data_IF_263310029956
#
_entry.id   IF_263310029956
#
_cell.length_a   1.000
_cell.length_b   1.000
_cell.length_c   1.000
_cell.angle_alpha   90.00
_cell.angle_beta   90.00
_cell.angle_gamma   90.00
#
_symmetry.space_group_name_H-M   'P 1'
#
loop_
_entity.id
_entity.type
_entity.pdbx_description
1 polymer ?
#
# COMPACT_ATOMS: atom_id res chain seq x y z
N UNK A 1 -9.11 0.48 -17.90
CA UNK A 1 -9.14 0.66 -19.17
C UNK A 1 -9.47 -0.83 -19.55
N UNK A 2 -11.06 -1.03 -20.00
CA UNK A 2 -11.17 -2.47 -20.47
C UNK A 2 -10.93 -2.70 -22.09
N UNK A 3 -10.50 -2.10 -22.82
CA UNK A 3 -10.19 -2.33 -23.77
C UNK A 3 -9.58 -3.31 -24.73
N UNK A 4 -8.47 -4.04 -23.68
CA UNK A 4 -7.87 -4.95 -24.57
C UNK A 4 -8.56 -6.16 -24.12
N UNK A 5 -9.42 -6.21 -22.81
CA UNK A 5 -10.24 -6.83 -22.77
C UNK A 5 -11.58 -7.36 -24.19
N UNK A 6 -12.41 -6.16 -24.03
CA UNK A 6 -13.26 -5.94 -25.55
C UNK A 6 -12.76 -6.64 -26.42
N UNK A 7 -11.40 -6.56 -26.70
CA UNK A 7 -10.81 -6.82 -28.07
C UNK A 7 -11.24 -8.48 -28.05
N UNK A 8 -10.64 -8.76 -26.71
CA UNK A 8 -10.51 -10.57 -26.81
C UNK A 8 -11.74 -11.10 -26.90
N UNK A 9 -13.16 -10.40 -26.35
CA UNK A 9 -14.41 -10.67 -26.20
C UNK A 9 -14.63 -10.38 -27.22
N UNK A 10 -14.62 -9.36 -28.45
CA UNK A 10 -15.03 -8.94 -29.66
C UNK A 10 -14.49 -10.49 -30.87
N UNK A 11 -13.30 -10.72 -30.78
CA UNK A 11 -12.78 -11.63 -31.32
C UNK A 11 -13.32 -13.17 -31.23
N UNK A 12 -13.64 -13.61 -29.75
CA UNK A 12 -13.75 -14.80 -29.65
C UNK A 12 -15.31 -14.83 -29.84
N UNK A 13 -15.99 -14.18 -29.65
CA UNK A 13 -17.26 -13.99 -30.35
C UNK A 13 -17.85 -13.68 -31.46
N UNK A 14 -16.67 -13.51 -32.43
CA UNK A 14 -16.88 -12.58 -33.72
C UNK A 14 -18.17 -11.69 -34.08
N UNK A 15 -18.11 -10.61 -32.67
CA UNK A 15 -19.12 -9.41 -32.94
C UNK A 15 -17.79 -8.04 -33.26
N UNK A 16 -18.42 -7.40 -33.80
CA UNK A 16 -18.12 -6.47 -33.91
C UNK A 16 -17.78 -5.11 -32.38
N UNK A 17 -16.47 -4.72 -32.50
CA UNK A 17 -16.26 -3.97 -31.48
C UNK A 17 -16.29 -1.84 -32.22
N UNK A 18 -17.47 -1.50 -31.27
CA UNK A 18 -17.93 -0.18 -31.51
C UNK A 18 -17.61 0.68 -30.74
N UNK A 19 -17.30 1.53 -30.70
CA UNK A 19 -17.57 2.92 -30.10
C UNK A 19 -18.60 3.29 -29.64
N UNK A 20 -19.22 2.82 -28.86
CA UNK A 20 -20.88 3.24 -28.41
C UNK A 20 -21.09 4.29 -27.35
N UNK A 21 -20.20 4.75 -26.36
CA UNK A 21 -20.12 5.40 -25.23
C UNK A 21 -18.36 6.36 -25.61
N UNK A 22 -18.50 7.14 -25.24
CA UNK A 22 -17.88 8.68 -25.56
C UNK A 22 -17.10 9.76 -24.18
N UNK A 23 -16.20 9.49 -24.05
CA UNK A 23 -16.02 10.03 -22.66
C UNK A 23 -15.64 11.70 -23.03
N UNK A 24 -16.54 12.48 -22.30
CA UNK A 24 -16.03 13.79 -22.28
C UNK A 24 -14.94 14.30 -21.76
N UNK A 25 -13.79 14.64 -22.39
CA UNK A 25 -12.52 14.88 -21.88
C UNK A 25 -12.46 16.04 -21.35
N UNK A 26 -13.39 17.26 -21.18
CA UNK A 26 -13.66 18.83 -20.71
C UNK A 26 -14.70 18.69 -19.58
N UNK A 27 -14.67 17.60 -18.85
CA UNK A 27 -15.15 17.48 -17.84
C UNK A 27 -14.22 17.04 -16.68
N UNK A 28 -13.89 18.39 -15.51
CA UNK A 28 -12.92 17.68 -14.40
C UNK A 28 -12.86 17.44 -13.52
N UNK A 29 -12.67 17.86 -12.28
CA UNK A 29 -13.13 17.29 -10.78
C UNK A 29 -14.22 17.91 -10.47
N UNK A 30 -15.62 17.35 -10.14
CA UNK A 30 -16.67 18.06 -9.88
C UNK A 30 -17.62 18.54 -9.21
N UNK A 31 -16.21 18.38 -8.17
CA UNK A 31 -15.95 19.21 -6.67
C UNK A 31 -16.46 20.31 -6.35
N UNK A 32 -16.19 21.31 -7.36
CA UNK A 32 -16.06 22.95 -7.70
C UNK A 32 -17.12 23.31 -7.54
N UNK A 33 -18.47 22.56 -8.05
CA UNK A 33 -20.10 23.21 -8.44
C UNK A 33 -20.47 23.42 -7.39
N UNK A 34 -21.20 24.62 -6.91
CA UNK A 34 -21.84 25.13 -6.31
C UNK A 34 -23.50 24.17 -6.61
N UNK A 35 -24.26 24.03 -5.45
CA UNK A 35 -25.47 23.27 -5.48
C UNK A 35 -25.56 21.42 -6.40
N UNK A 36 -26.39 20.96 -5.52
CA UNK A 36 -26.43 19.60 -5.26
C UNK A 36 -27.26 19.00 -6.93
N UNK A 37 -28.03 19.98 -7.02
CA UNK A 37 -28.53 19.52 -8.54
C UNK A 37 -27.76 19.65 -9.77
N UNK A 38 -26.62 20.59 -9.69
CA UNK A 38 -25.82 20.97 -11.01
C UNK A 38 -24.17 20.06 -10.24
N UNK A 39 -24.14 19.27 -9.35
CA UNK A 39 -23.46 18.41 -9.58
C UNK A 39 -23.69 17.24 -10.32
N UNK A 40 -24.96 16.76 -10.04
CA UNK A 40 -25.33 15.37 -10.67
C UNK A 40 -25.55 15.86 -12.47
N UNK A 41 -25.93 16.93 -12.74
CA UNK A 41 -25.79 17.12 -14.29
C UNK A 41 -24.81 17.42 -14.67
N UNK A 42 -23.40 17.45 -13.64
CA UNK A 42 -21.91 17.65 -14.57
C UNK A 42 -21.47 16.45 -14.29
N UNK A 43 -21.96 15.11 -13.60
CA UNK A 43 -21.61 14.12 -14.08
C UNK A 43 -22.43 13.16 -14.97
N UNK A 44 -23.96 13.65 -14.96
CA UNK A 44 -24.36 13.09 -16.08
C UNK A 44 -23.86 13.37 -17.29
N UNK A 45 -22.63 14.06 -17.97
CA UNK A 45 -21.93 14.33 -18.99
C UNK A 45 -20.58 13.17 -19.48
N UNK A 46 -20.08 12.46 -18.55
CA UNK A 46 -18.86 11.73 -18.16
C UNK A 46 -18.59 10.99 -19.57
N UNK A 47 -19.61 10.49 -19.70
CA UNK A 47 -19.76 9.16 -20.58
C UNK A 47 -21.17 9.17 -21.20
N UNK A 48 -20.81 9.98 -22.69
CA UNK A 48 -22.24 9.85 -23.77
C UNK A 48 -22.15 8.70 -24.62
N UNK A 49 -23.63 8.39 -24.91
CA UNK A 49 -24.09 7.36 -25.24
C UNK A 49 -24.91 7.61 -26.63
N UNK A 50 -24.03 7.09 -27.34
CA UNK A 50 -24.19 7.70 -28.98
C UNK A 50 -25.76 6.55 -29.19
N UNK A 51 -27.18 7.15 -29.43
CA UNK A 51 -28.30 6.22 -29.36
C UNK A 51 -28.14 5.50 -30.82
N UNK A 52 -27.53 6.22 -31.90
CA UNK A 52 -27.77 5.17 -33.35
C UNK A 52 -26.70 4.48 -33.39
N UNK A 53 -25.71 3.92 -32.81
CA UNK A 53 -24.97 2.93 -32.31
C UNK A 53 -25.67 1.42 -31.56
N UNK A 54 -26.54 1.71 -30.59
CA UNK A 54 -27.48 1.27 -29.52
C UNK A 54 -28.51 0.68 -29.99
N UNK A 55 -29.80 1.71 -30.71
CA UNK A 55 -30.81 1.08 -31.01
C UNK A 55 -31.26 -0.03 -31.37
N UNK A 56 -32.07 -1.07 -30.94
CA UNK A 56 -32.47 -2.11 -30.88
C UNK A 56 -31.31 -3.55 -31.27
N UNK A 57 -30.68 -3.50 -30.25
CA UNK A 57 -29.05 -3.68 -30.13
C UNK A 57 -29.42 -4.55 -28.85
N UNK A 58 -28.93 -5.68 -28.94
CA UNK A 58 -28.22 -6.23 -27.49
C UNK A 58 -27.04 -6.48 -27.77
N UNK A 59 -26.98 -5.56 -26.25
CA UNK A 59 -24.63 -4.89 -26.37
C UNK A 59 -24.41 -5.63 -25.30
N UNK A 60 -22.95 -5.64 -25.35
CA UNK A 60 -22.13 -6.37 -24.27
C UNK A 60 -21.09 -5.06 -24.13
N UNK A 61 -21.16 -4.90 -22.50
CA UNK A 61 -19.98 -3.52 -22.38
C UNK A 61 -18.92 -4.33 -21.59
N UNK A 62 -17.42 -3.94 -21.76
CA UNK A 62 -16.30 -4.53 -21.06
C UNK A 62 -15.61 -3.90 -20.35
N UNK A 63 -15.88 -3.39 -19.10
CA UNK A 63 -14.80 -2.82 -18.09
C UNK A 63 -14.04 -3.64 -17.16
N UNK A 64 -12.82 -3.39 -17.12
CA UNK A 64 -12.15 -3.79 -16.10
C UNK A 64 -12.42 -4.28 -14.83
N UNK A 65 -13.18 -3.84 -13.88
CA UNK A 65 -13.44 -3.86 -12.60
C UNK A 65 -14.62 -3.38 -11.92
N UNK A 66 -15.44 -4.47 -11.44
CA UNK A 66 -16.68 -3.60 -10.79
C UNK A 66 -16.46 -3.16 -9.20
N UNK A 67 -16.24 -2.58 -8.34
CA UNK A 67 -15.91 -2.32 -7.42
C UNK A 67 -17.13 -1.71 -6.73
N UNK A 68 -17.60 -0.82 -7.30
CA UNK A 68 -19.10 0.39 -5.85
C UNK A 68 -19.81 0.04 -7.05
N UNK A 69 -20.33 -0.62 -7.95
CA UNK A 69 -21.10 -0.65 -9.25
C UNK A 69 -21.88 0.60 -9.34
N UNK A 70 -21.78 1.81 -9.37
CA UNK A 70 -22.34 3.32 -9.22
C UNK A 70 -22.35 3.63 -11.22
N UNK A 71 -20.49 3.22 -11.49
CA UNK A 71 -21.03 4.16 -12.66
C UNK A 71 -21.64 3.11 -13.63
N UNK A 72 -21.18 1.72 -13.19
CA UNK A 72 -21.71 0.17 -14.07
C UNK A 72 -23.12 0.29 -14.31
N UNK A 73 -23.77 0.64 -13.23
CA UNK A 73 -25.51 1.10 -13.38
C UNK A 73 -25.60 1.84 -14.25
N UNK A 74 -24.80 3.00 -14.13
CA UNK A 74 -25.66 4.55 -14.89
C UNK A 74 -25.14 3.96 -16.36
N UNK A 75 -24.79 3.61 -16.36
CA UNK A 75 -24.07 2.82 -18.37
C UNK A 75 -24.91 2.07 -18.58
N UNK A 76 -25.42 0.83 -17.81
CA UNK A 76 -26.76 0.19 -18.03
C UNK A 76 -28.50 0.66 -18.23
N UNK A 77 -28.66 1.73 -17.05
CA UNK A 77 -29.35 2.58 -17.46
C UNK A 77 -29.72 3.23 -18.70
N UNK A 78 -28.49 4.39 -18.78
CA UNK A 78 -28.78 5.05 -20.11
C UNK A 78 -28.39 4.14 -21.37
N UNK A 79 -27.91 2.53 -21.63
CA UNK A 79 -27.71 1.82 -23.12
C UNK A 79 -29.11 1.73 -22.94
N UNK A 80 -30.16 1.46 -21.82
CA UNK A 80 -31.69 0.88 -22.30
C UNK A 80 -32.06 2.13 -22.38
N UNK A 81 -31.95 3.20 -21.92
CA UNK A 81 -32.62 4.41 -21.93
C UNK A 81 -32.87 4.98 -23.53
N UNK A 82 -31.47 4.69 -24.30
CA UNK A 82 -30.85 4.85 -26.05
C UNK A 82 -31.64 3.62 -26.38
N UNK A 83 -32.34 2.77 -25.94
CA UNK A 83 -32.89 1.77 -26.96
C UNK A 83 -32.68 0.58 -27.40
N UNK A 84 -31.24 0.17 -26.31
CA UNK A 84 -30.62 -1.38 -26.20
C UNK A 84 -31.82 -2.01 -25.65
N UNK A 85 -32.09 -3.17 -26.41
CA UNK A 85 -32.84 -4.63 -26.25
C UNK A 85 -32.29 -5.25 -25.04
N UNK A 86 -31.24 -5.17 -25.14
CA UNK A 86 -30.56 -6.06 -23.80
C UNK A 86 -29.33 -5.35 -23.33
N UNK A 87 -28.76 -5.48 -21.84
CA UNK A 87 -27.22 -4.82 -21.75
C UNK A 87 -26.51 -5.85 -20.81
N UNK A 88 -26.02 -6.75 -21.33
CA UNK A 88 -24.61 -7.56 -21.08
C UNK A 88 -23.61 -6.84 -20.23
N UNK A 89 -22.94 -6.84 -19.12
CA UNK A 89 -22.22 -6.27 -18.81
C UNK A 89 -20.53 -7.69 -18.21
N UNK A 90 -19.53 -7.42 -18.83
CA UNK A 90 -18.56 -8.42 -18.61
C UNK A 90 -17.38 -7.30 -17.97
N UNK A 91 -17.12 -8.22 -16.94
CA UNK A 91 -15.61 -7.79 -16.26
C UNK A 91 -14.30 -8.09 -16.41
N UNK A 92 -12.96 -7.86 -16.31
CA UNK A 92 -12.04 -8.16 -16.62
C UNK A 92 -10.97 -8.48 -15.45
N UNK A 93 -12.00 -8.57 -14.06
CA UNK A 93 -11.47 -8.91 -13.10
C UNK A 93 -12.30 -9.68 -12.21
N UNK A 94 -12.29 -10.61 -11.08
CA UNK A 94 -13.25 -11.60 -10.14
C UNK A 94 -13.86 -10.24 -9.23
N UNK A 95 -14.71 -10.96 -8.59
CA UNK A 95 -15.37 -9.97 -7.94
C UNK A 95 -15.36 -9.20 -6.88
N UNK A 96 -14.95 -8.03 -6.56
CA UNK A 96 -14.24 -7.02 -5.53
C UNK A 96 -15.05 -7.45 -4.19
N UNK A 97 -15.17 -8.33 -3.33
CA UNK A 97 -15.77 -8.57 -2.13
C UNK A 97 -15.29 -8.34 -0.69
N UNK A 98 -13.69 -7.60 -0.84
CA UNK A 98 -13.47 -7.36 0.72
C UNK A 98 -12.90 -5.71 0.27
N UNK A 99 -12.58 -5.03 1.28
CA UNK A 99 -11.87 -3.63 0.85
C UNK A 99 -10.23 -3.80 0.15
N UNK A 100 -9.91 -2.57 0.00
CA UNK A 100 -7.86 -3.43 -0.15
C UNK A 100 -7.18 -2.48 0.88
N UNK A 101 -6.51 -2.87 2.04
CA UNK A 101 -5.48 -1.73 2.83
C UNK A 101 -4.12 -2.03 2.77
N UNK A 102 -4.30 -2.19 1.27
CA UNK A 102 -2.60 -2.18 0.64
C UNK A 102 -2.12 -1.37 -0.13
N UNK A 103 -3.54 -0.46 -0.31
CA UNK A 103 -3.57 1.13 -0.86
C UNK A 103 -4.10 1.40 -2.44
N UNK A 104 -5.26 0.17 -2.80
CA UNK A 104 -6.43 0.64 -3.37
C UNK A 104 -7.86 1.99 -3.22
N UNK A 105 -7.63 2.71 -3.21
CA UNK A 105 -8.79 3.44 -2.51
C UNK A 105 -9.94 2.97 -2.86
N UNK A 106 -10.38 1.57 -1.88
CA UNK A 106 -11.67 0.73 -1.42
C UNK A 106 -12.13 1.84 -0.35
N UNK A 107 -13.68 1.83 -0.27
CA UNK A 107 -14.18 2.69 0.89
C UNK A 107 -15.07 1.21 1.59
N UNK A 108 -15.25 1.62 2.63
CA UNK A 108 -15.93 0.53 3.62
C UNK A 108 -16.64 -0.84 2.30
N UNK A 109 -16.64 -1.90 3.57
CA UNK A 109 -16.97 -3.42 3.29
C UNK A 109 -18.76 -2.75 2.78
N UNK A 110 -19.11 -2.34 3.65
CA UNK A 110 -20.78 -1.30 2.80
C UNK A 110 -21.37 -0.90 1.77
N UNK A 111 -20.25 -0.50 1.22
CA UNK A 111 -19.77 -0.01 -0.29
C UNK A 111 -19.51 -1.08 -1.57
N UNK A 112 -19.49 -2.32 -0.97
CA UNK A 112 -19.18 -3.09 -2.05
C UNK A 112 -20.45 -4.17 -2.38
N UNK A 113 -20.81 -3.85 -2.98
CA UNK A 113 -22.33 -4.84 -3.33
C UNK A 113 -21.87 -6.19 -3.80
N UNK A 114 -20.45 -6.83 -3.98
CA UNK A 114 -20.20 -8.21 -3.67
C UNK A 114 -20.11 -8.64 -3.12
N UNK A 115 -19.49 -7.89 -1.93
CA UNK A 115 -19.59 -8.52 -0.48
C UNK A 115 -20.37 -8.95 0.70
N UNK A 116 -22.06 -9.05 -0.42
CA UNK A 116 -22.87 -9.21 0.51
C UNK A 116 -23.15 -10.72 0.21
N UNK A 117 -22.48 -10.92 -1.06
CA UNK A 117 -22.74 -12.73 -1.76
C UNK A 117 -21.01 -13.39 -1.54
N UNK A 118 -20.27 -12.97 -0.61
CA UNK A 118 -18.65 -13.12 -0.74
C UNK A 118 -18.38 -14.80 -0.56
N UNK A 119 -19.52 -15.19 0.67
CA UNK A 119 -19.34 -16.87 0.38
C UNK A 119 -19.94 -17.90 -0.03
N UNK A 120 -20.57 -17.39 -1.88
CA UNK A 120 -21.43 -17.94 -2.82
C UNK A 120 -21.12 -18.01 -3.62
N UNK A 121 -21.59 -18.86 -4.53
CA UNK A 121 -21.11 -19.35 -5.98
C UNK A 121 -21.15 -18.14 -6.74
N UNK A 122 -20.18 -18.06 -8.13
CA UNK A 122 -19.88 -17.20 -8.74
C UNK A 122 -21.12 -16.51 -9.41
N UNK A 123 -21.66 -17.52 -9.66
CA UNK A 123 -23.11 -17.42 -10.76
C UNK A 123 -24.12 -16.76 -9.71
N UNK A 124 -24.35 -16.74 -8.62
CA UNK A 124 -25.54 -16.11 -7.47
C UNK A 124 -24.59 -14.90 -7.21
N UNK A 125 -23.57 -14.49 -7.33
CA UNK A 125 -22.87 -12.85 -7.34
C UNK A 125 -23.30 -12.34 -8.32
N UNK A 126 -22.87 -13.16 -9.57
CA UNK A 126 -23.12 -12.02 -11.04
C UNK A 126 -24.90 -12.34 -11.41
N UNK A 127 -25.61 -12.93 -10.76
CA UNK A 127 -27.37 -12.63 -11.08
C UNK A 127 -27.31 -11.76 -9.93
N UNK A 128 -27.15 -11.56 -8.89
CA UNK A 128 -27.49 -10.25 -7.84
C UNK A 128 -26.52 -9.20 -8.37
N UNK A 129 -25.80 -9.22 -8.64
CA UNK A 129 -25.09 -8.13 -9.45
C UNK A 129 -25.67 -7.58 -10.80
N UNK A 130 -25.66 -8.45 -11.37
CA UNK A 130 -27.14 -8.29 -13.02
C UNK A 130 -28.14 -7.25 -11.90
N UNK A 131 -29.04 -8.04 -11.27
CA UNK A 131 -30.06 -7.16 -10.54
C UNK A 131 -30.03 -5.91 -10.04
N UNK A 132 -28.73 -5.77 -9.27
CA UNK A 132 -28.25 -4.42 -8.78
C UNK A 132 -28.18 -3.29 -9.94
N UNK A 133 -27.87 -3.50 -10.89
CA UNK A 133 -27.02 -2.71 -12.13
C UNK A 133 -28.54 -2.70 -12.71
N UNK A 134 -29.44 -3.34 -13.10
CA UNK A 134 -30.98 -3.44 -13.84
C UNK A 134 -29.98 -3.71 -15.43
N UNK A 135 -29.01 -5.14 -15.34
CA UNK A 135 -27.93 -5.59 -16.57
C UNK A 135 -29.26 -6.70 -16.63
N UNK A 136 -28.78 -7.15 -17.58
CA UNK A 136 -29.74 -8.35 -18.24
C UNK A 136 -28.86 -10.03 -17.80
N UNK A 137 -27.38 -9.72 -17.90
CA UNK A 137 -26.24 -10.74 -17.39
C UNK A 137 -25.21 -10.03 -16.92
N UNK A 138 -23.73 -10.30 -16.02
CA UNK A 138 -22.97 -10.21 -15.70
C UNK A 138 -22.31 -10.85 -15.89
N UNK A 139 -21.15 -10.93 -16.08
CA UNK A 139 -19.58 -12.06 -16.32
C UNK A 139 -18.49 -11.20 -15.82
N UNK A 140 -18.26 -11.69 -14.61
CA UNK A 140 -16.46 -12.04 -14.26
C UNK A 140 -15.64 -12.82 -14.34
N UNK A 141 -14.13 -12.39 -14.66
CA UNK A 141 -13.17 -13.01 -14.67
C UNK A 141 -12.91 -13.85 -13.88
N UNK A 142 -13.32 -15.48 -13.95
CA UNK A 142 -12.94 -16.10 -12.73
C UNK A 142 -11.25 -15.96 -12.00
N UNK A 143 -11.51 -16.06 -10.96
CA UNK A 143 -9.42 -16.09 -10.44
C UNK A 143 -8.67 -17.48 -11.02
N UNK A 144 -9.71 -19.06 -11.04
CA UNK A 144 -9.16 -19.93 -11.56
C UNK A 144 -8.88 -19.81 -13.31
N UNK A 145 -9.26 -18.92 -14.25
CA UNK A 145 -9.32 -18.71 -15.36
C UNK A 145 -7.53 -17.63 -15.41
N UNK A 146 -7.47 -16.81 -14.58
CA UNK A 146 -6.83 -15.73 -14.27
C UNK A 146 -5.08 -16.60 -13.85
N UNK A 147 -5.28 -17.76 -13.21
CA UNK A 147 -4.45 -18.63 -12.35
C UNK A 147 -3.95 -19.45 -13.51
N UNK A 148 -4.98 -19.96 -14.55
CA UNK A 148 -4.40 -20.44 -15.94
C UNK A 148 -3.91 -20.04 -16.93
N UNK A 149 -4.18 -18.89 -17.07
CA UNK A 149 -3.18 -17.78 -17.93
C UNK A 149 -2.46 -17.54 -17.57
N UNK A 150 -2.01 -17.38 -16.45
CA UNK A 150 -0.68 -16.85 -15.75
C UNK A 150 0.23 -18.39 -15.72
N UNK A 151 -0.48 -19.40 -16.01
CA UNK A 151 0.41 -20.55 -15.75
C UNK A 151 1.00 -20.97 -14.02
N UNK A 152 0.04 -20.22 -12.88
CA UNK A 152 -0.11 -20.00 -11.43
C UNK A 152 -1.26 -21.20 -10.69
N UNK A 153 -1.18 -20.90 -9.92
CA UNK A 153 -2.64 -21.68 -8.78
C UNK A 153 -3.12 -20.44 -8.24
N UNK A 154 -4.82 -21.05 -8.09
CA UNK A 154 -5.32 -20.29 -7.85
C UNK A 154 -5.30 -19.79 -6.49
N UNK A 155 -4.49 -19.81 -5.47
CA UNK A 155 -3.86 -19.45 -4.37
C UNK A 155 -3.08 -18.18 -4.11
N UNK A 156 -2.26 -18.23 -5.51
CA UNK A 156 -1.59 -17.19 -5.93
C UNK A 156 -2.29 -16.03 -5.71
N UNK A 157 -3.96 -16.00 -5.95
CA UNK A 157 -4.76 -14.79 -6.53
C UNK A 157 -5.42 -15.39 -5.58
N UNK A 158 -6.24 -15.83 -4.90
CA UNK A 158 -7.36 -16.18 -3.78
C UNK A 158 -6.52 -15.56 -2.72
N UNK A 159 -6.43 -14.33 -2.35
CA UNK A 159 -6.42 -13.24 -1.29
C UNK A 159 -7.13 -12.10 -2.06
N UNK A 160 -7.44 -11.29 -0.39
CA UNK A 160 -7.63 -10.02 -0.34
C UNK A 160 -7.21 -9.41 -1.62
N UNK A 161 -8.03 -8.74 -2.32
CA UNK A 161 -9.80 -8.00 -1.92
C UNK A 161 -10.68 -9.62 -2.18
N UNK A 162 -10.05 -10.41 -3.05
CA UNK A 162 -11.02 -11.26 -4.21
C UNK A 162 -11.79 -12.41 -3.39
N UNK A 163 -11.21 -12.71 -1.58
CA UNK A 163 -11.99 -13.71 -0.57
C UNK A 163 -11.47 -14.38 -0.42
N UNK A 164 -10.01 -15.10 -0.36
CA UNK A 164 -9.13 -15.20 0.54
C UNK A 164 -8.99 -14.24 1.51
N UNK A 165 -8.01 -15.57 2.89
CA UNK A 165 -7.45 -14.57 3.32
C UNK A 165 -6.52 -13.52 3.21
N UNK A 166 -7.14 -12.19 4.41
CA UNK A 166 -6.16 -11.14 4.27
C UNK A 166 -4.43 -11.84 4.36
N UNK A 167 -4.14 -11.27 3.80
CA UNK A 167 -2.18 -12.51 3.51
C UNK A 167 -1.42 -11.50 4.96
N UNK A 168 -1.86 -11.08 6.15
CA UNK A 168 -1.59 -10.42 6.90
C UNK A 168 -2.57 -10.92 8.24
N UNK A 169 -3.85 -10.75 8.04
CA UNK A 169 -4.85 -10.35 9.44
C UNK A 169 -5.00 -12.43 10.22
N UNK A 170 -4.50 -12.08 10.84
CA UNK A 170 -4.35 -13.68 12.26
C UNK A 170 -3.41 -14.35 12.27
N UNK A 171 -2.01 -13.82 11.44
CA UNK A 171 -1.13 -14.74 11.93
C UNK A 171 -0.34 -13.85 13.10
N UNK A 172 -0.41 -15.30 14.28
CA UNK A 172 0.89 -14.98 15.49
C UNK A 172 2.12 -14.93 14.61
N UNK A 173 2.80 -13.90 14.72
CA UNK A 173 4.25 -14.03 14.36
C UNK A 173 5.18 -14.32 15.82
N UNK A 174 6.26 -15.72 15.41
CA UNK A 174 6.92 -15.71 16.33
C UNK A 174 8.27 -14.97 15.36
N UNK A 175 8.47 -13.78 16.79
CA UNK A 175 9.78 -13.10 16.16
C UNK A 175 10.89 -13.80 16.69
N UNK A 176 11.97 -13.42 15.75
CA UNK A 176 13.18 -14.26 15.63
C UNK A 176 13.51 -13.71 17.03
N UNK A 177 14.39 -14.55 17.75
CA UNK A 177 14.85 -13.96 19.29
C UNK A 177 16.52 -13.45 19.05
N UNK A 178 16.22 -11.83 19.77
CA UNK A 178 17.07 -11.17 18.89
C UNK A 178 18.42 -10.55 20.69
N UNK A 179 18.99 -11.30 20.87
CA UNK A 179 19.92 -10.96 21.68
C UNK A 179 21.19 -10.65 22.13
N UNK A 180 21.99 -10.05 21.15
CA UNK A 180 22.57 -9.40 20.81
C UNK A 180 23.34 -8.25 21.84
N UNK A 181 24.28 -8.84 22.30
CA UNK A 181 24.39 -7.71 23.12
C UNK A 181 25.70 -6.59 22.89
N UNK A 182 25.15 -5.33 22.87
CA UNK A 182 26.54 -4.45 22.35
C UNK A 182 27.15 -3.68 23.41
N UNK A 183 28.30 -3.89 23.85
CA UNK A 183 29.66 -3.70 24.45
C UNK A 183 30.48 -2.27 24.27
N UNK A 184 29.75 -2.01 23.29
CA UNK A 184 30.64 -0.39 22.77
C UNK A 184 29.64 0.50 21.77
N UNK A 185 29.80 1.20 21.59
CA UNK A 185 29.35 2.01 20.72
C UNK A 185 28.92 1.54 19.17
N UNK A 186 27.30 1.80 19.20
CA UNK A 186 26.12 0.72 18.26
C UNK A 186 26.66 1.50 17.19
N UNK A 187 26.97 0.25 16.27
CA UNK A 187 27.54 0.63 14.52
C UNK A 187 26.12 0.46 13.56
N UNK A 188 25.68 1.64 12.93
CA UNK A 188 24.28 1.94 12.52
C UNK A 188 24.76 1.61 11.22
N UNK A 189 23.86 1.02 10.35
CA UNK A 189 23.63 1.43 8.61
C UNK A 189 22.22 1.83 8.35
N UNK A 190 22.27 2.83 7.33
CA UNK A 190 21.30 3.47 7.21
C UNK A 190 20.85 3.75 5.41
N UNK A 191 19.50 3.04 5.39
CA UNK A 191 19.22 2.71 4.04
C UNK A 191 17.89 4.14 3.70
N UNK A 192 18.15 5.09 2.68
CA UNK A 192 17.62 5.87 2.30
C UNK A 192 17.38 5.77 0.25
N UNK A 193 16.24 6.37 0.37
CA UNK A 193 15.78 7.01 -1.61
C UNK A 193 15.56 8.43 -1.83
N UNK A 194 15.84 9.18 -1.09
CA UNK A 194 15.21 10.17 -1.34
C UNK A 194 16.00 11.55 -0.62
N UNK A 195 15.40 12.52 0.20
CA UNK A 195 15.85 13.64 0.99
C UNK A 195 17.02 13.66 1.64
N UNK A 196 16.55 12.89 2.38
CA UNK A 196 17.35 11.99 3.88
C UNK A 196 17.04 13.23 4.85
N UNK A 197 16.23 13.92 5.01
CA UNK A 197 16.07 14.51 6.45
C UNK A 197 16.10 13.73 7.50
N UNK A 198 15.29 12.30 7.68
CA UNK A 198 15.65 11.45 8.72
C UNK A 198 17.15 11.25 9.00
N UNK A 199 17.76 10.80 7.89
CA UNK A 199 19.05 10.74 8.34
C UNK A 199 20.11 11.87 8.85
N UNK A 200 19.45 13.49 8.24
CA UNK A 200 19.84 14.05 8.93
C UNK A 200 19.53 14.33 10.87
N UNK A 201 18.60 14.57 10.98
CA UNK A 201 18.34 13.95 12.20
C UNK A 201 19.09 12.80 13.20
N UNK A 202 19.33 11.81 12.70
CA UNK A 202 20.05 10.45 12.89
C UNK A 202 21.32 11.10 13.01
N UNK A 203 22.22 11.81 12.03
CA UNK A 203 23.31 12.64 11.99
C UNK A 203 24.00 13.71 13.24
N UNK A 204 23.00 14.33 13.24
CA UNK A 204 22.81 15.78 14.51
C UNK A 204 22.76 14.59 15.59
N UNK A 205 21.97 14.12 16.18
CA UNK A 205 21.90 13.26 17.76
C UNK A 205 23.29 12.15 17.88
N UNK A 206 23.86 11.51 16.52
CA UNK A 206 24.41 10.84 16.79
C UNK A 206 25.67 11.57 17.42
N UNK A 207 26.21 12.88 16.33
CA UNK A 207 27.38 13.81 16.62
C UNK A 207 27.29 14.48 17.63
N UNK A 208 25.81 15.23 17.94
CA UNK A 208 25.98 15.74 19.42
C UNK A 208 26.17 14.62 20.64
N UNK A 209 26.02 13.71 20.62
CA UNK A 209 26.35 12.15 21.56
C UNK A 209 24.73 12.12 22.05
N UNK A 210 23.86 12.83 21.84
CA UNK A 210 22.09 12.09 22.50
C UNK A 210 22.70 10.81 22.19
N UNK A 211 22.93 10.28 20.62
CA UNK A 211 22.55 8.32 20.22
C UNK A 211 24.20 8.03 20.68
N UNK A 212 24.43 7.46 21.52
CA UNK A 212 25.87 6.98 21.47
C UNK A 212 26.18 5.34 20.37
N UNK A 213 26.11 5.96 18.94
CA UNK A 213 26.22 5.09 17.88
C UNK A 213 27.25 5.94 16.79
N UNK A 214 27.55 5.18 15.69
CA UNK A 214 28.55 5.14 14.46
C UNK A 214 27.35 4.92 13.48
N UNK A 215 27.36 5.78 12.88
CA UNK A 215 26.97 5.54 10.99
C UNK A 215 27.94 5.42 10.44
N UNK A 216 27.74 4.16 10.39
CA UNK A 216 29.05 3.33 9.62
C UNK A 216 29.02 3.28 8.12
N UNK A 217 27.53 3.06 7.50
CA UNK A 217 27.03 3.14 5.84
C UNK A 217 26.05 3.80 5.63
N UNK A 218 25.63 4.87 4.83
CA UNK A 218 24.72 5.26 4.06
C UNK A 218 24.40 4.56 3.12
N UNK A 219 23.08 3.60 2.61
CA UNK A 219 23.42 2.58 1.53
C UNK A 219 21.72 3.60 0.98
N UNK A 220 21.87 4.31 -0.43
CA UNK A 220 20.92 4.41 -1.18
C UNK A 220 20.66 4.20 -2.53
N UNK A 221 19.14 3.67 -2.91
CA UNK A 221 19.12 3.08 -3.73
C UNK A 221 18.42 3.37 -4.95
N UNK A 222 19.50 5.32 -5.02
CA UNK A 222 19.15 5.82 -6.51
C UNK A 222 20.19 7.14 -6.17
N UNK A 223 20.92 7.05 -7.15
CA UNK A 223 22.26 8.09 -7.11
C UNK A 223 22.13 9.48 -6.91
N UNK A 224 20.59 9.68 -7.12
CA UNK A 224 20.67 11.23 -7.26
C UNK A 224 20.02 11.82 -5.93
N UNK A 225 19.62 10.80 -4.61
CA UNK A 225 19.18 11.08 -3.46
C UNK A 225 20.09 12.01 -2.76
N UNK A 226 19.24 13.37 -2.13
CA UNK A 226 20.04 14.07 -1.69
C UNK A 226 20.77 13.58 -0.02
N UNK A 227 20.40 12.26 0.38
CA UNK A 227 20.54 12.16 1.67
C UNK A 227 22.22 11.89 1.82
N UNK A 228 22.52 11.00 -0.07
CA UNK A 228 24.24 10.70 -0.05
C UNK A 228 24.97 12.32 -0.05
N UNK A 229 24.31 13.37 -0.10
CA UNK A 229 25.61 14.80 0.22
C UNK A 229 25.53 14.91 1.78
N UNK A 230 24.62 14.74 2.35
CA UNK A 230 24.04 14.89 3.96
C UNK A 230 25.37 14.12 4.30
N UNK A 231 25.20 12.52 4.01
CA UNK A 231 26.16 11.50 4.55
C UNK A 231 27.59 12.22 4.21
N UNK A 232 27.89 12.58 3.23
CA UNK A 232 29.43 12.93 2.91
C UNK A 232 30.12 14.36 3.32
N UNK A 233 28.99 14.82 3.39
CA UNK A 233 29.36 16.33 4.24
C UNK A 233 29.97 15.64 5.87
N UNK A 234 29.69 14.65 6.67
CA UNK A 234 29.82 14.56 7.75
C UNK A 234 30.45 12.95 8.18
N UNK A 235 31.62 12.94 6.41
CA UNK A 235 32.06 12.27 6.45
C UNK A 235 32.20 10.80 6.91
N UNK A 236 30.63 10.31 6.46
CA UNK A 236 29.94 9.01 6.69
C UNK A 236 29.95 8.59 5.29
N UNK A 237 30.96 6.85 5.12
CA UNK A 237 30.66 6.23 3.86
C UNK A 237 29.49 5.88 3.45
N UNK A 238 29.20 5.88 2.08
CA UNK A 238 28.14 5.89 1.16
C UNK A 238 28.16 5.03 0.02
N UNK A 239 27.31 4.19 -0.04
CA UNK A 239 27.35 3.09 -0.94
C UNK A 239 25.73 3.40 -1.98
N UNK A 240 25.81 3.14 -3.33
CA UNK A 240 24.53 3.55 -4.20
C UNK A 240 24.37 1.68 -4.70
N UNK A 241 23.20 1.38 -4.83
CA UNK A 241 22.70 -0.24 -5.49
C UNK A 241 21.53 0.26 -5.84
N UNK A 242 21.42 1.06 -6.73
CA UNK A 242 20.25 0.93 -7.74
C UNK A 242 19.75 -0.92 -8.35
N UNK A 243 18.09 -0.69 -8.09
CA UNK A 243 17.26 -1.83 -8.44
C UNK A 243 16.90 -1.89 -10.03
N UNK A 244 17.99 -2.72 -10.65
CA UNK A 244 17.84 -2.45 -12.53
C UNK A 244 16.27 -3.79 -12.72
N UNK A 245 15.98 -4.52 -12.37
CA UNK A 245 15.18 -5.47 -12.69
C UNK A 245 13.60 -4.90 -13.13
N UNK A 246 12.88 -5.94 -13.81
CA UNK A 246 11.94 -5.23 -14.05
C UNK A 246 10.56 -5.69 -12.52
N UNK A 247 9.73 -5.00 -12.62
CA UNK A 247 8.11 -5.71 -11.75
C UNK A 247 8.39 -7.44 -11.89
N UNK A 248 8.63 -8.09 -10.50
CA UNK A 248 8.64 -9.45 -10.46
C UNK A 248 9.74 -10.37 -11.28
N UNK A 249 11.00 -9.69 -11.46
CA UNK A 249 12.07 -10.46 -11.70
C UNK A 249 12.79 -10.96 -10.72
N UNK A 250 12.46 -12.19 -10.40
CA UNK A 250 12.77 -12.78 -9.29
C UNK A 250 14.38 -13.05 -8.74
N UNK A 251 14.95 -13.24 -10.32
CA UNK A 251 16.26 -14.13 -10.04
C UNK A 251 16.84 -12.05 -9.87
N UNK A 252 16.67 -10.98 -10.43
CA UNK A 252 17.18 -9.82 -10.08
C UNK A 252 17.17 -9.21 -8.47
N UNK A 253 15.94 -9.83 -8.31
CA UNK A 253 15.53 -9.69 -6.90
C UNK A 253 16.32 -10.64 -5.95
N UNK A 254 16.48 -11.33 -6.15
CA UNK A 254 17.70 -12.50 -5.56
C UNK A 254 18.85 -11.59 -5.53
N UNK A 255 19.68 -11.42 -6.84
CA UNK A 255 20.76 -10.69 -7.04
C UNK A 255 20.99 -9.71 -6.49
N UNK A 256 19.91 -8.49 -5.63
CA UNK A 256 19.95 -7.54 -5.08
C UNK A 256 19.70 -7.79 -3.78
N UNK A 257 19.11 -8.29 -2.66
CA UNK A 257 19.49 -9.01 -1.74
C UNK A 257 20.48 -9.38 -1.57
N UNK A 258 21.09 -10.10 -2.15
CA UNK A 258 22.49 -10.91 -2.48
C UNK A 258 23.83 -9.50 -2.07
N UNK A 259 24.07 -8.73 -2.85
CA UNK A 259 24.48 -7.62 -3.10
C UNK A 259 24.48 -6.49 -2.21
N UNK A 260 23.01 -6.19 -1.30
CA UNK A 260 22.96 -5.73 -0.19
C UNK A 260 23.41 -6.49 1.11
N UNK A 261 23.10 -7.45 1.37
CA UNK A 261 23.85 -8.47 2.53
C UNK A 261 25.49 -8.24 2.37
N UNK A 262 25.78 -8.61 0.80
CA UNK A 262 27.45 -8.20 0.85
C UNK A 262 27.64 -6.90 1.40
N UNK A 263 27.08 -5.78 1.16
CA UNK A 263 27.35 -4.14 1.95
C UNK A 263 27.66 -4.81 3.39
N UNK A 264 26.33 -5.08 3.83
CA UNK A 264 26.19 -5.30 5.18
C UNK A 264 26.89 -6.09 5.64
N UNK A 265 27.86 -7.27 5.00
CA UNK A 265 28.47 -8.10 5.56
C UNK A 265 29.60 -7.92 5.82
N UNK A 266 30.29 -7.03 4.64
CA UNK A 266 31.71 -6.35 4.81
C UNK A 266 31.87 -5.59 5.92
N UNK A 267 30.69 -4.85 6.68
CA UNK A 267 30.73 -3.96 7.58
C UNK A 267 30.01 -4.54 8.73
N UNK A 268 31.09 -4.33 9.90
CA UNK A 268 30.29 -4.85 11.10
C UNK A 268 29.18 -4.20 11.94
N UNK A 269 27.74 -4.30 11.81
CA UNK A 269 26.52 -3.44 11.61
C UNK A 269 26.08 -4.27 13.05
N UNK A 270 25.31 -3.39 14.06
CA UNK A 270 24.39 -3.50 14.36
C UNK A 270 22.95 -3.98 14.82
N UNK A 271 22.66 -2.46 13.88
CA UNK A 271 21.03 -2.11 13.57
C UNK A 271 21.02 -1.57 12.02
N UNK A 272 19.99 -1.88 11.31
CA UNK A 272 19.81 -1.45 10.03
C UNK A 272 18.70 -0.82 9.88
N UNK A 273 18.45 0.68 9.85
CA UNK A 273 17.65 1.80 9.76
C UNK A 273 16.95 2.70 8.47
N UNK A 274 15.84 2.23 8.21
CA UNK A 274 14.92 2.01 6.70
C UNK A 274 14.50 3.96 7.06
N UNK A 275 15.61 4.57 6.61
CA UNK A 275 15.02 6.54 6.58
C UNK A 275 14.48 6.73 5.49
N UNK A 276 13.69 6.51 5.08
CA UNK A 276 12.87 7.48 3.89
C UNK A 276 13.00 6.21 2.71
N UNK A 277 12.85 4.80 3.22
CA UNK A 277 13.35 3.65 2.07
C UNK A 277 12.24 3.29 1.19
N UNK A 278 12.44 3.74 -0.08
CA UNK A 278 10.86 3.62 -1.00
C UNK A 278 11.00 1.85 -1.47
N UNK A 279 11.70 1.07 -1.38
CA UNK A 279 11.91 -0.22 -1.61
C UNK A 279 11.76 -1.30 -0.33
N UNK A 280 10.69 -2.75 -1.10
CA UNK A 280 10.53 -3.58 -0.41
C UNK A 280 11.48 -4.78 -0.23
N UNK A 281 12.23 -4.69 0.74
CA UNK A 281 13.24 -5.43 1.26
C UNK A 281 12.68 -6.78 1.11
N UNK A 282 13.71 -7.83 0.06
CA UNK A 282 13.15 -9.26 -0.05
C UNK A 282 14.00 -9.87 1.30
N UNK A 283 12.70 -10.64 1.48
CA UNK A 283 12.95 -12.07 2.43
C UNK A 283 14.03 -13.00 2.58
N UNK A 284 14.90 -13.17 1.53
CA UNK A 284 16.36 -13.12 1.93
C UNK A 284 17.31 -12.71 2.31
N UNK A 285 17.52 -11.12 2.18
CA UNK A 285 18.14 -10.55 3.06
C UNK A 285 17.61 -10.19 4.02
N UNK A 286 16.29 -10.23 4.50
CA UNK A 286 15.66 -10.27 6.02
C UNK A 286 16.11 -11.63 6.76
N UNK A 287 15.46 -12.86 6.32
CA UNK A 287 16.32 -13.62 7.19
C UNK A 287 17.81 -13.76 7.05
N UNK A 288 18.71 -13.71 6.28
CA UNK A 288 19.78 -13.28 6.29
C UNK A 288 20.22 -12.20 7.82
N UNK A 289 19.79 -11.32 7.74
CA UNK A 289 20.10 -10.45 8.86
C UNK A 289 19.31 -10.74 10.37
N UNK A 290 18.78 -11.06 10.50
CA UNK A 290 17.82 -11.96 11.19
C UNK A 290 18.46 -12.74 12.11
N UNK A 291 19.02 -14.34 11.46
CA UNK A 291 19.69 -14.93 11.86
C UNK A 291 21.21 -14.23 12.37
N UNK A 292 21.76 -13.07 12.03
CA UNK A 292 22.78 -12.46 12.82
C UNK A 292 22.31 -11.48 14.03
N UNK A 293 21.03 -11.45 14.25
CA UNK A 293 20.60 -10.85 15.61
C UNK A 293 20.30 -9.43 15.19
N UNK A 294 20.14 -8.90 13.84
CA UNK A 294 20.19 -7.37 13.37
C UNK A 294 18.98 -6.99 13.68
N UNK A 295 18.77 -6.16 14.21
CA UNK A 295 17.39 -5.51 13.89
C UNK A 295 17.25 -4.49 13.17
N UNK A 296 16.10 -4.68 12.00
CA UNK A 296 15.93 -3.58 10.89
C UNK A 296 14.35 -2.96 11.28
N UNK A 297 14.76 -1.12 11.39
CA UNK A 297 14.09 -0.38 11.81
C UNK A 297 13.31 0.23 10.34
N UNK A 298 11.91 0.41 10.55
CA UNK A 298 11.35 0.95 9.83
C UNK A 298 10.51 2.34 10.33
N UNK A 299 10.21 3.52 9.43
CA UNK A 299 9.78 4.50 10.00
C UNK A 299 8.05 4.23 9.39
N UNK A 300 7.11 4.53 9.63
CA UNK A 300 5.88 4.89 8.82
C UNK A 300 4.83 5.63 9.66
N UNK A 301 5.01 6.65 8.78
CA UNK A 301 3.75 8.04 9.04
C UNK A 301 2.18 7.40 9.19
N UNK A 302 2.04 6.44 10.25
CA UNK A 302 1.01 6.39 10.61
C UNK A 302 0.76 5.95 12.21
N UNK A 303 0.28 5.70 12.98
CA UNK A 303 -0.30 4.28 13.97
C UNK A 303 -0.43 3.50 13.69
N UNK A 304 0.47 2.62 13.91
CA UNK A 304 0.59 0.97 13.57
C UNK A 304 0.23 0.45 14.58
N UNK A 305 -0.11 -1.26 14.26
CA UNK A 305 -0.63 -2.20 15.63
C UNK A 305 0.72 -3.24 14.96
N UNK A 306 1.03 -3.24 16.05
CA UNK A 306 2.09 -5.43 16.29
C UNK A 306 1.45 -6.41 15.76
N UNK A 307 0.08 -6.48 15.79
CA UNK A 307 -1.25 -7.37 15.68
C UNK A 307 -1.81 -7.39 14.50
N UNK A 308 -1.41 -6.74 13.47
CA UNK A 308 -2.58 -6.45 12.37
C UNK A 308 -3.68 -6.09 12.90
N UNK A 309 -4.03 -5.68 13.82
CA UNK A 309 -5.33 -4.88 14.00
C UNK A 309 -5.62 -3.90 12.74
N UNK A 310 -6.75 -3.71 12.41
CA UNK A 310 -7.11 -2.49 11.34
C UNK A 310 -7.40 -1.32 12.61
N UNK A 311 -7.68 -1.41 13.72
CA UNK A 311 -8.08 -0.10 14.47
C UNK A 311 -7.09 -0.65 15.50
N UNK A 312 -6.98 1.01 16.23
CA UNK A 312 -5.96 1.68 17.15
C UNK A 312 -6.71 2.38 18.25
N UNK A 313 -6.29 2.17 19.53
CA UNK A 313 -6.87 3.09 20.65
C UNK A 313 -6.10 4.15 20.38
N UNK A 314 -6.65 5.40 20.82
CA UNK A 314 -6.29 6.52 20.17
C UNK A 314 -6.65 7.77 20.80
N UNK A 315 -5.98 9.20 21.79
CA UNK A 315 -6.63 9.90 22.25
C UNK A 315 -8.16 10.66 22.03
N UNK A 316 -7.96 10.24 21.11
CA UNK A 316 -9.61 10.79 20.12
C UNK A 316 -10.06 9.17 19.79
N UNK A 317 -10.22 8.41 20.21
CA UNK A 317 -11.15 7.10 20.49
C UNK A 317 -10.08 6.34 19.85
N UNK A 318 -11.09 4.82 19.14
CA UNK A 318 -10.55 3.68 17.70
C UNK A 318 -10.11 4.43 16.80
N UNK A 319 -9.41 4.45 16.21
CA UNK A 319 -9.22 4.95 15.04
C UNK A 319 -8.79 3.66 13.75
N UNK A 320 -8.82 3.72 12.77
CA UNK A 320 -8.41 2.64 11.77
C UNK A 320 -6.64 2.99 11.23
N UNK A 321 -6.37 1.88 11.28
CA UNK A 321 -4.60 1.74 11.07
C UNK A 321 -4.39 2.11 9.74
N UNK A 322 -3.89 3.35 9.42
CA UNK A 322 -3.00 3.47 7.89
C UNK A 322 -2.37 2.85 7.65
N UNK A 323 -1.61 2.08 6.33
CA UNK A 323 -0.50 1.01 6.22
C UNK A 323 0.15 1.70 4.14
N UNK A 324 1.19 1.55 4.40
CA UNK A 324 1.48 1.71 2.79
C UNK A 324 1.96 3.35 2.77
N UNK A 325 2.24 3.32 1.45
CA UNK A 325 3.14 4.76 1.02
C UNK A 325 1.94 6.04 0.69
N UNK A 326 0.55 5.74 0.76
CA UNK A 326 -0.42 6.95 0.76
C UNK A 326 -1.13 7.44 2.37
N UNK A 327 -0.12 6.45 3.50
CA UNK A 327 -1.14 6.70 4.90
C UNK A 327 -1.52 7.92 5.32
N UNK A 328 -0.71 9.07 5.02
CA UNK A 328 -1.01 10.48 5.06
C UNK A 328 -2.11 10.81 4.33
N UNK A 329 -2.37 10.55 3.53
CA UNK A 329 -3.69 10.86 2.20
C UNK A 329 -4.62 10.54 2.79
N UNK A 330 -4.53 9.27 3.26
CA UNK A 330 -5.42 8.29 3.68
C UNK A 330 -5.86 8.77 4.87
N UNK A 331 -5.30 9.18 5.93
CA UNK A 331 -5.63 9.38 7.08
C UNK A 331 -6.32 11.05 7.19
N UNK A 332 -5.80 12.03 6.44
CA UNK A 332 -6.31 13.16 6.21
C UNK A 332 -7.86 12.84 5.15
N UNK A 333 -8.11 12.15 4.13
CA UNK A 333 -8.93 12.24 3.39
C UNK A 333 -9.93 11.78 4.22
N UNK A 334 -9.71 11.07 5.17
CA UNK A 334 -10.74 9.98 5.95
C UNK A 334 -11.24 11.08 7.24
N UNK A 335 -10.78 12.47 6.94
CA UNK A 335 -11.21 13.35 8.06
C UNK A 335 -11.14 13.11 9.33
N UNK A 336 -9.90 11.49 9.86
CA UNK A 336 -9.39 11.26 10.98
C UNK A 336 -9.17 12.48 12.16
N UNK A 337 -9.23 12.72 13.34
CA UNK A 337 -8.75 13.70 14.29
C UNK A 337 -7.51 13.39 15.02
N UNK A 338 -6.86 12.29 14.64
CA UNK A 338 -5.77 12.16 14.87
C UNK A 338 -4.80 10.75 13.98
N UNK A 339 -3.67 10.87 14.02
CA UNK A 339 -2.80 10.11 12.98
C UNK A 339 -1.85 9.96 13.87
N UNK A 340 -0.69 9.60 13.43
CA UNK A 340 1.15 9.47 13.95
C UNK A 340 1.99 9.00 13.30
N UNK A 341 3.26 8.59 13.71
CA UNK A 341 3.85 8.15 13.34
C UNK A 341 4.80 7.21 14.22
N UNK A 342 4.75 5.60 13.68
CA UNK A 342 5.16 4.51 13.89
C UNK A 342 6.83 3.95 13.55
N UNK A 343 7.60 3.67 14.71
CA UNK A 343 9.18 3.32 14.43
C UNK A 343 8.67 1.43 14.82
N UNK A 344 8.81 0.52 14.03
CA UNK A 344 8.65 -0.10 14.15
C UNK A 344 9.54 -1.71 13.67
N UNK A 345 9.86 -2.98 14.27
CA UNK A 345 10.73 -3.49 13.44
C UNK A 345 10.27 -4.23 12.02
N UNK A 346 11.36 -4.57 11.40
CA UNK A 346 10.94 -5.76 9.70
C UNK A 346 11.06 -6.82 10.56
N UNK A 347 10.20 -7.95 10.09
CA UNK A 347 10.72 -9.24 9.97
C UNK A 347 11.02 -10.20 8.90
N UNK A 348 11.24 -11.06 8.95
CA UNK A 348 11.62 -12.49 8.22
C UNK A 348 10.08 -12.99 7.96
N UNK A 349 9.79 -12.74 6.53
CA UNK A 349 8.13 -13.35 6.03
C UNK A 349 7.42 -12.17 6.31
N UNK A 350 7.55 -10.76 6.54
CA UNK A 350 6.81 -9.77 6.89
C UNK A 350 7.51 -8.68 6.24
N UNK A 351 7.38 -8.64 4.84
CA UNK A 351 7.92 -7.39 3.90
C UNK A 351 7.35 -6.45 4.07
N UNK A 352 6.10 -6.03 5.13
CA UNK A 352 5.09 -4.96 5.14
C UNK A 352 4.94 -4.15 6.57
N UNK A 353 4.76 -3.23 6.68
CA UNK A 353 4.51 -2.10 7.67
C UNK A 353 4.36 -2.54 9.14
N UNK A 354 4.95 -4.10 9.57
CA UNK A 354 3.91 -5.18 10.69
C UNK A 354 5.35 -5.46 11.19
N UNK A 355 5.59 -5.66 12.59
CA UNK A 355 6.20 -6.06 13.39
C UNK A 355 6.18 -5.43 14.74
N UNK A 356 7.19 -5.55 15.85
CA UNK A 356 7.22 -5.19 17.53
C UNK A 356 7.78 -3.75 16.93
N UNK A 357 6.73 -3.12 17.41
CA UNK A 357 6.24 -1.46 17.76
C UNK A 357 7.75 -1.21 18.28
N UNK A 358 8.14 -0.25 18.57
CA UNK A 358 9.59 0.71 19.33
C UNK A 358 8.66 1.80 19.77
N UNK A 359 8.22 2.76 18.78
CA UNK A 359 7.61 3.52 19.67
C UNK A 359 6.56 4.32 18.67
N UNK A 360 5.91 4.93 18.72
CA UNK A 360 4.58 5.70 18.67
C UNK A 360 4.44 7.37 18.59
N UNK A 361 4.11 8.45 17.89
CA UNK A 361 3.74 9.40 18.29
C UNK A 361 2.34 9.90 17.95
N UNK A 362 1.72 10.12 18.66
CA UNK A 362 0.04 10.49 17.65
C UNK A 362 0.29 12.22 16.91
N UNK A 363 0.15 12.27 16.25
CA UNK A 363 -0.02 13.77 15.31
C UNK A 363 -1.55 14.25 15.14
N UNK A 364 -2.23 14.75 15.62
CA UNK A 364 -3.47 15.61 15.44
C UNK A 364 -3.45 16.17 14.51
N UNK A 365 -4.51 16.21 13.87
CA UNK A 365 -5.44 16.72 12.51
C UNK A 365 -5.92 17.66 12.92
N UNK A 366 -5.42 19.27 12.61
CA UNK A 366 -6.18 20.33 12.90
C UNK A 366 -7.17 20.42 12.06
N UNK A 367 -8.42 21.51 12.40
CA UNK A 367 -9.20 21.75 11.71
C UNK A 367 -9.18 22.64 10.50
N UNK A 368 -8.16 23.41 10.65
CA UNK A 368 -7.60 24.41 9.41
C UNK A 368 -6.09 24.04 8.68
N UNK A 369 -6.08 22.16 8.80
CA UNK A 369 -5.05 21.81 8.15
C UNK A 369 -5.19 21.73 6.48
N UNK A 370 -4.56 21.62 6.08
CA UNK A 370 -4.23 21.47 4.78
C UNK A 370 -3.72 19.90 4.43
N UNK A 371 -3.57 19.29 3.48
CA UNK A 371 -2.92 18.17 3.40
C UNK A 371 -1.34 17.97 3.66
N UNK A 372 -0.61 19.50 2.79
CA UNK A 372 0.35 19.99 3.17
C UNK A 372 0.97 20.52 4.83
N UNK A 373 0.22 21.37 5.12
CA UNK A 373 0.50 21.30 6.58
C UNK A 373 0.36 20.39 7.66
N UNK A 374 -0.52 19.06 7.56
CA UNK A 374 -0.34 18.12 8.04
C UNK A 374 0.51 17.21 7.57
N UNK A 375 0.92 16.99 6.36
CA UNK A 375 2.07 16.03 5.72
C UNK A 375 3.40 16.72 6.81
N UNK A 376 3.89 18.24 6.84
CA UNK A 376 4.61 18.90 7.84
C UNK A 376 4.71 18.01 9.00
N UNK A 377 3.96 18.49 9.69
CA UNK A 377 3.71 17.76 11.28
C UNK A 377 3.74 16.75 10.97
N UNK A 378 3.50 15.44 10.43
CA UNK A 378 3.75 14.54 10.71
C UNK A 378 5.49 13.99 10.34
N UNK A 379 6.49 14.96 9.62
CA UNK A 379 7.56 14.87 9.45
C UNK A 379 7.79 15.36 10.17
N UNK A 380 7.48 16.50 10.97
CA UNK A 380 8.43 16.52 12.48
C UNK A 380 8.19 15.82 13.70
N UNK A 381 7.13 14.85 13.26
CA UNK A 381 7.04 14.07 14.67
C UNK A 381 8.19 12.61 13.98
N UNK A 382 8.29 12.72 12.78
CA UNK A 382 9.29 11.48 12.34
C UNK A 382 10.67 11.73 12.77
N UNK A 383 10.91 13.20 12.80
CA UNK A 383 12.37 13.74 13.37
C UNK A 383 12.35 13.55 14.41
N UNK A 384 11.39 13.66 15.15
CA UNK A 384 11.50 13.46 16.60
C UNK A 384 11.79 11.62 17.14
N UNK A 385 10.98 11.22 16.87
CA UNK A 385 10.57 9.74 17.31
C UNK A 385 11.28 8.87 16.53
N UNK A 386 11.57 8.97 15.76
CA UNK A 386 12.95 7.96 15.05
C UNK A 386 14.47 7.96 15.50
N UNK A 387 14.86 9.16 16.15
CA UNK A 387 16.50 9.08 16.45
C UNK A 387 16.51 8.58 17.93
N UNK A 388 14.69 8.54 18.49
CA UNK A 388 14.70 8.21 20.29
C UNK A 388 14.51 6.96 20.13
N UNK A 389 13.79 6.66 18.99
CA UNK A 389 13.33 4.98 18.95
C UNK A 389 15.05 3.82 18.63
N UNK A 390 15.85 4.52 18.10
CA UNK A 390 17.01 4.33 17.76
C UNK A 390 17.66 4.28 19.66
N UNK A 391 18.11 5.41 19.90
CA UNK A 391 18.57 5.67 21.10
C UNK A 391 17.66 4.89 21.93
N UNK A 392 16.43 4.43 22.19
CA UNK A 392 16.08 3.43 23.12
C UNK A 392 16.23 1.58 22.63
N UNK A 393 16.58 1.42 21.26
CA UNK A 393 16.63 0.57 20.89
C UNK A 393 18.40 -0.08 21.52
N UNK A 394 19.37 0.68 21.22
CA UNK A 394 20.14 0.91 21.55
C UNK A 394 20.58 0.72 23.24
N UNK A 395 19.75 1.25 24.19
CA UNK A 395 19.85 0.39 25.58
C UNK A 395 19.04 -0.62 25.96
N UNK A 396 18.19 -0.99 25.17
CA UNK A 396 18.21 -2.04 25.25
C UNK A 396 19.19 -3.57 24.93
N UNK A 397 19.44 -3.05 23.73
CA UNK A 397 20.62 -4.03 23.27
C UNK A 397 22.01 -4.03 24.38
N UNK A 398 21.83 -3.17 25.13
CA UNK A 398 23.51 -3.02 25.57
C UNK A 398 22.86 -3.58 27.10
N UNK A 399 21.45 -3.61 27.43
CA UNK A 399 21.29 -4.19 28.86
C UNK A 399 21.25 -6.06 28.52
N UNK A 400 20.96 -6.50 27.03
CA UNK A 400 20.97 -7.60 26.66
C UNK A 400 19.82 -8.42 26.63
N UNK A 401 18.56 -7.21 26.82
CA UNK A 401 17.20 -7.68 26.81
C UNK A 401 16.70 -8.14 25.25
N UNK A 402 15.94 -9.25 25.48
CA UNK A 402 15.61 -9.76 23.99
C UNK A 402 14.42 -8.73 23.28
N UNK A 403 14.46 -8.64 22.25
CA UNK A 403 13.68 -7.89 21.65
C UNK A 403 12.63 -8.02 20.39
N UNK A 404 13.10 -9.18 20.52
CA UNK A 404 11.66 -10.09 19.95
C UNK A 404 10.33 -10.14 20.08
N UNK A 405 10.40 -9.96 21.59
CA UNK A 405 9.03 -10.45 22.58
C UNK A 405 8.12 -9.60 22.77
N UNK A 406 8.25 -8.23 22.36
CA UNK A 406 6.80 -7.31 23.27
C UNK A 406 7.10 -5.89 22.24
N UNK A 407 5.66 -5.72 22.66
CA UNK A 407 5.45 -3.65 22.42
C UNK A 407 6.32 -3.25 23.92
N UNK A 408 7.22 -2.40 23.58
CA UNK A 408 8.26 -1.58 23.94
C UNK A 408 7.47 -0.44 24.53
N UNK A 409 6.39 -0.47 25.65
CA UNK A 409 6.35 0.45 26.62
C UNK A 409 7.51 0.98 27.36
N UNK A 410 7.68 2.33 26.87
CA UNK A 410 8.77 3.17 27.46
C UNK A 410 8.01 4.43 28.21
#
# INVERSE_FOLDING_TARGET
SGYPAAKGVAVELGLPLIDAITVSHYIGRTFIQPGQENRMAAVNGKHNIVPDEIFNKRVIVVDDSAVRLTTSKRLCLGLKDAGAEEVYMVFASPPVVNHCDLGIDMKSKKELPASNWASEHLEVIEKNVAELMSANGVVYLPIEDIAMAMERTKEDFYHYPFGGPHPIRGQQYEFPKMKKKITSQAKIAVLISGSGTNLQEIIDRVDNGDIEAKIVLVIANNERAYGLERARKHNIPTSVLPYEGKVNDQEKRKEYDRLLLDLIKKIDVDIIVLAGWNFILGNEFLSKVAQKEIPVLNLHPALLTTNLKDTIASSRGIIPVMRGQQAIKDAFGRRLLVSGVTVHQILPKNNFDIGPVILKEEVRIRSNDTLETFEKRIHEAEHRILPTAIKRLIHVMKAGIDVSKGDFYW
#
